data_IF_247688632539
#
_entry.id   IF_247688632539
#
_cell.length_a   1.000
_cell.length_b   1.000
_cell.length_c   1.000
_cell.angle_alpha   90.00
_cell.angle_beta   90.00
_cell.angle_gamma   90.00
#
_symmetry.space_group_name_H-M   'P 1'
#
loop_
_entity.id
_entity.type
_entity.pdbx_description
1 polymer ?
#
# COMPACT_ATOMS: atom_id res chain seq x y z
N UNK A 1 -10.38 11.34 -13.19
CA UNK A 1 -10.14 11.51 -11.45
C UNK A 1 -10.67 9.75 -11.23
N UNK A 2 -9.09 9.70 -10.95
CA UNK A 2 -9.34 8.08 -10.34
C UNK A 2 -9.92 8.16 -8.83
N UNK A 3 -10.65 6.83 -9.02
CA UNK A 3 -11.59 6.94 -7.35
C UNK A 3 -11.33 6.45 -6.42
N UNK A 4 -11.02 7.30 -5.42
CA UNK A 4 -10.34 7.04 -4.26
C UNK A 4 -10.82 5.65 -3.26
N UNK A 5 -9.84 5.40 -2.90
CA UNK A 5 -9.99 3.85 -2.09
C UNK A 5 -10.92 4.15 -0.87
N UNK A 6 -11.88 3.62 -0.70
CA UNK A 6 -12.83 3.80 0.28
C UNK A 6 -12.71 2.67 1.85
N UNK A 7 -12.22 3.70 2.98
CA UNK A 7 -12.09 3.40 3.82
C UNK A 7 -13.10 3.17 4.89
N UNK A 8 -13.56 2.29 5.89
CA UNK A 8 -14.64 2.24 6.55
C UNK A 8 -14.28 1.85 8.07
N UNK A 9 -14.39 2.55 9.36
CA UNK A 9 -14.07 2.76 10.45
C UNK A 9 -15.36 2.32 11.40
N UNK A 10 -15.46 1.58 11.66
CA UNK A 10 -16.60 1.13 12.57
C UNK A 10 -16.10 1.22 13.76
N UNK A 11 -16.28 2.20 15.19
CA UNK A 11 -15.92 2.64 15.86
C UNK A 11 -16.89 1.78 17.06
N UNK A 12 -16.51 1.35 17.95
CA UNK A 12 -17.78 0.90 19.14
C UNK A 12 -18.30 2.67 19.93
N UNK A 13 -19.51 2.59 19.21
CA UNK A 13 -20.23 3.79 19.95
C UNK A 13 -21.85 3.60 18.92
N UNK A 14 -22.26 4.60 19.20
CA UNK A 14 -24.19 4.52 18.82
C UNK A 14 -25.16 4.12 20.03
N UNK A 15 -26.17 3.75 18.92
CA UNK A 15 -27.72 3.49 19.85
C UNK A 15 -28.24 2.38 18.64
N UNK A 16 -29.10 1.60 19.39
CA UNK A 16 -30.06 0.70 18.27
C UNK A 16 -30.96 0.57 19.57
N UNK A 17 -32.16 1.35 19.16
CA UNK A 17 -33.37 1.05 19.92
C UNK A 17 -32.82 1.80 21.70
N UNK A 18 -33.19 0.71 22.39
CA UNK A 18 -33.01 0.71 23.98
C UNK A 18 -31.83 0.70 23.89
N UNK A 19 -30.88 0.41 23.66
CA UNK A 19 -29.31 0.20 23.65
C UNK A 19 -28.46 0.56 23.03
N UNK A 20 -27.71 1.28 23.86
CA UNK A 20 -26.98 2.66 23.42
C UNK A 20 -25.52 2.18 24.34
N UNK A 21 -24.37 2.70 23.63
CA UNK A 21 -22.71 2.67 24.37
C UNK A 21 -22.71 3.60 24.88
N UNK A 22 -22.11 3.38 25.91
CA UNK A 22 -21.96 4.68 27.34
C UNK A 22 -20.12 4.61 27.91
N UNK A 23 -19.37 3.12 27.51
CA UNK A 23 -18.40 2.89 27.24
C UNK A 23 -17.32 3.06 26.63
N UNK A 24 -16.07 4.17 27.18
CA UNK A 24 -15.02 4.43 25.76
C UNK A 24 -14.26 3.14 25.51
N UNK A 25 -14.09 3.09 24.21
CA UNK A 25 -13.16 1.93 23.45
C UNK A 25 -11.45 3.17 23.30
N UNK A 26 -10.77 2.03 23.98
CA UNK A 26 -9.09 2.51 23.48
C UNK A 26 -8.59 2.33 22.31
N UNK A 27 -9.05 0.86 21.78
CA UNK A 27 -8.49 0.42 20.93
C UNK A 27 -9.23 0.84 19.42
N UNK A 28 -10.14 1.81 19.53
CA UNK A 28 -10.68 2.60 18.55
C UNK A 28 -10.06 3.86 18.35
N UNK A 29 -9.61 4.29 19.52
CA UNK A 29 -8.63 5.60 19.56
C UNK A 29 -7.35 5.60 18.63
N UNK A 30 -6.95 4.80 19.12
CA UNK A 30 -6.05 4.33 18.75
C UNK A 30 -6.02 3.70 17.51
N UNK A 31 -6.82 3.31 17.02
CA UNK A 31 -7.10 2.84 15.54
C UNK A 31 -7.38 3.92 14.63
N UNK A 32 -7.88 5.13 15.21
CA UNK A 32 -8.30 6.21 14.72
C UNK A 32 -6.52 7.10 14.19
N UNK A 33 -5.73 6.90 15.31
CA UNK A 33 -4.46 7.43 14.97
C UNK A 33 -3.77 7.14 14.31
N UNK A 34 -3.66 5.75 14.54
CA UNK A 34 -2.69 4.87 13.83
C UNK A 34 -3.21 5.24 12.03
N UNK A 35 -4.82 5.16 11.51
CA UNK A 35 -5.32 5.21 10.30
C UNK A 35 -4.56 6.87 9.95
N UNK A 36 -4.51 8.06 10.89
CA UNK A 36 -4.64 9.62 10.39
C UNK A 36 -3.03 9.54 9.98
N UNK A 37 -2.06 8.69 10.89
CA UNK A 37 -0.75 8.84 10.73
C UNK A 37 -0.22 8.10 9.63
N UNK A 38 -0.90 6.96 9.84
CA UNK A 38 -1.03 6.30 8.08
C UNK A 38 -0.72 6.46 6.71
N UNK A 39 -2.37 7.04 6.70
CA UNK A 39 -1.93 8.25 5.57
C UNK A 39 -1.64 9.17 5.12
N UNK A 40 -0.96 9.72 6.25
CA UNK A 40 -0.07 11.01 5.91
C UNK A 40 0.84 10.61 5.63
N UNK A 41 1.60 9.72 6.39
CA UNK A 41 3.13 9.05 6.23
C UNK A 41 3.54 8.12 5.02
N UNK A 42 2.81 7.47 4.54
CA UNK A 42 2.89 5.86 3.90
C UNK A 42 1.86 5.90 3.09
N UNK A 43 0.79 6.88 2.77
CA UNK A 43 0.11 6.21 1.53
C UNK A 43 -0.42 7.54 1.24
N UNK A 44 0.23 8.94 1.13
CA UNK A 44 0.16 10.18 0.90
C UNK A 44 -0.29 10.21 -0.37
N UNK A 45 0.48 9.44 -1.26
CA UNK A 45 -0.05 9.47 -3.08
C UNK A 45 -1.13 8.48 -3.10
N UNK A 46 -2.01 8.05 -2.32
CA UNK A 46 -3.19 7.05 -2.71
C UNK A 46 -4.17 7.91 -2.07
N UNK A 47 -5.18 8.22 -3.10
CA UNK A 47 -6.42 9.10 -2.83
C UNK A 47 -7.19 7.87 -1.78
N UNK A 48 -7.56 8.60 -0.83
CA UNK A 48 -8.60 7.37 -0.04
C UNK A 48 -9.41 8.17 1.25
N UNK A 49 -10.46 7.73 0.90
CA UNK A 49 -11.50 8.49 1.75
C UNK A 49 -11.95 7.76 2.92
N UNK A 50 -11.94 8.13 4.13
CA UNK A 50 -12.07 7.57 5.58
C UNK A 50 -13.50 7.83 5.97
N UNK A 51 -14.32 6.78 6.14
CA UNK A 51 -15.52 6.71 6.48
C UNK A 51 -15.84 6.48 8.14
N UNK A 52 -16.41 7.26 8.75
CA UNK A 52 -16.14 6.66 10.75
C UNK A 52 -17.74 6.44 11.29
N UNK A 53 -17.89 5.27 10.89
CA UNK A 53 -19.39 5.06 11.81
C UNK A 53 -19.86 4.75 12.92
N UNK A 54 -20.55 4.31 13.90
CA UNK A 54 -20.89 4.05 14.80
C UNK A 54 -21.41 2.41 14.75
N UNK A 55 -20.55 1.36 15.02
CA UNK A 55 -20.89 0.55 14.91
C UNK A 55 -21.91 -0.54 15.46
N UNK A 56 -22.99 0.31 16.61
CA UNK A 56 -23.73 -0.43 17.34
C UNK A 56 -25.36 0.52 16.20
N UNK A 57 -25.20 1.43 15.71
CA UNK A 57 -26.24 2.65 14.70
C UNK A 57 -25.83 1.89 13.54
N UNK A 58 -24.81 0.86 13.35
CA UNK A 58 -24.27 0.68 11.98
C UNK A 58 -24.41 -1.38 11.65
N UNK A 59 -24.90 -1.76 12.74
CA UNK A 59 -23.95 -3.34 12.86
C UNK A 59 -24.38 -3.98 11.95
N UNK A 60 -25.55 -3.34 11.32
CA UNK A 60 -25.70 -4.97 10.06
C UNK A 60 -25.05 -4.82 9.06
N UNK A 61 -24.18 -3.66 8.65
CA UNK A 61 -23.02 -3.40 7.88
C UNK A 61 -22.01 -4.25 7.81
N UNK A 62 -21.38 -4.30 8.76
CA UNK A 62 -20.16 -5.21 8.78
C UNK A 62 -20.23 -6.45 9.33
N UNK A 63 -21.53 -7.07 9.44
CA UNK A 63 -22.18 -8.29 9.80
C UNK A 63 -22.25 -8.95 8.33
N UNK A 64 -22.64 -8.39 7.02
CA UNK A 64 -22.50 -8.98 5.55
C UNK A 64 -21.20 -9.54 5.58
N UNK A 65 -20.12 -9.10 5.83
CA UNK A 65 -18.63 -9.85 5.58
C UNK A 65 -18.20 -10.39 6.86
N UNK A 66 -19.01 -10.90 8.11
CA UNK A 66 -18.42 -11.92 9.06
C UNK A 66 -18.16 -11.30 9.66
N UNK A 67 -17.87 -9.48 9.99
CA UNK A 67 -17.23 -8.87 11.27
C UNK A 67 -18.47 -8.54 12.05
N UNK A 68 -18.14 -8.42 13.36
CA UNK A 68 -19.05 -8.15 14.64
C UNK A 68 -18.38 -7.47 15.59
N UNK A 69 -17.07 -7.71 15.74
CA UNK A 69 -16.50 -6.70 17.29
C UNK A 69 -15.72 -5.57 16.51
N UNK A 70 -15.84 -4.38 17.33
CA UNK A 70 -15.80 -3.11 16.67
C UNK A 70 -14.08 -3.14 17.84
N UNK A 71 -13.57 -2.26 17.21
CA UNK A 71 -13.07 -2.02 15.89
C UNK A 71 -12.89 -2.56 14.84
N UNK A 72 -14.08 -2.60 14.06
CA UNK A 72 -13.78 -2.90 12.81
C UNK A 72 -13.53 -2.21 11.31
N UNK A 73 -11.96 -2.76 10.99
CA UNK A 73 -11.67 -1.83 9.36
C UNK A 73 -12.28 -2.40 8.55
N UNK A 74 -12.90 -1.54 6.84
CA UNK A 74 -12.92 -2.38 5.79
C UNK A 74 -12.71 -1.31 5.46
N UNK A 75 -11.64 -2.26 3.60
CA UNK A 75 -11.51 -1.18 2.66
C UNK A 75 -11.56 -2.16 1.44
N UNK A 76 -12.51 -1.38 0.53
CA UNK A 76 -13.44 -1.56 -0.14
C UNK A 76 -14.36 -2.21 0.24
N UNK A 77 -14.72 -2.88 1.53
CA UNK A 77 -15.58 -3.63 1.32
C UNK A 77 -15.78 -4.69 1.74
N UNK A 78 -14.12 -5.09 2.13
CA UNK A 78 -13.51 -6.03 2.66
C UNK A 78 -12.98 -6.06 3.88
N UNK A 79 -13.17 -6.91 4.83
CA UNK A 79 -12.62 -6.75 6.46
C UNK A 79 -11.04 -6.50 6.37
N UNK A 80 -10.91 -6.36 6.79
CA UNK A 80 -9.31 -6.04 7.43
C UNK A 80 -8.30 -6.25 9.28
N UNK A 81 -10.04 -5.62 9.53
CA UNK A 81 -9.02 -5.86 11.42
C UNK A 81 -10.54 -5.64 11.69
N UNK A 82 -10.47 -6.79 12.82
CA UNK A 82 -11.60 -6.02 14.35
C UNK A 82 -10.93 -6.54 15.09
N UNK A 83 -12.22 -6.35 16.37
CA UNK A 83 -11.97 -6.18 17.87
C UNK A 83 -10.71 -6.40 18.47
N UNK A 84 -9.68 -5.57 17.51
CA UNK A 84 -7.90 -5.22 18.45
C UNK A 84 -7.62 -3.65 17.42
N UNK A 85 -6.18 -3.15 17.92
CA UNK A 85 -6.06 -1.88 17.53
C UNK A 85 -5.36 -2.46 16.44
N UNK A 86 -5.33 -1.31 15.01
CA UNK A 86 -5.08 -1.61 13.74
C UNK A 86 -3.73 -1.69 13.44
N UNK A 87 -3.11 -3.40 12.95
CA UNK A 87 -1.86 -3.34 12.51
C UNK A 87 -1.64 -2.59 11.39
N UNK A 88 -0.01 -1.54 11.57
CA UNK A 88 -0.26 -1.17 10.27
C UNK A 88 0.39 -1.56 8.90
N UNK A 89 0.79 -2.29 8.80
CA UNK A 89 1.17 -2.90 7.78
C UNK A 89 0.01 -3.61 6.49
N UNK A 90 -0.98 -4.27 7.68
CA UNK A 90 -2.09 -5.04 7.05
C UNK A 90 -2.89 -3.50 6.37
N UNK A 91 -3.03 -2.65 6.97
CA UNK A 91 -3.65 -1.53 6.32
C UNK A 91 -3.15 -1.37 4.62
N UNK A 92 -1.57 -0.99 5.54
CA UNK A 92 -1.08 -0.51 3.54
C UNK A 92 -0.85 -1.39 2.77
N UNK A 93 -0.65 -2.74 3.13
CA UNK A 93 -0.67 -4.06 2.11
C UNK A 93 -2.31 -3.92 1.43
N UNK A 94 -3.63 -3.45 2.52
CA UNK A 94 -4.84 -3.56 1.90
C UNK A 94 -5.54 -2.50 0.53
N UNK A 95 -4.48 -1.25 0.95
CA UNK A 95 -4.97 -0.40 0.73
C UNK A 95 -4.29 -0.45 -0.99
N UNK A 96 -2.62 -0.82 -0.88
CA UNK A 96 -1.60 -0.69 -1.49
C UNK A 96 -2.51 -2.17 -2.97
N UNK A 97 -3.04 -3.19 -2.32
CA UNK A 97 -3.41 -4.05 -3.16
C UNK A 97 -4.59 -3.52 -3.80
N UNK A 98 -5.47 -2.65 -3.35
CA UNK A 98 -6.42 -2.50 -4.28
C UNK A 98 -6.81 -1.17 -5.10
N UNK A 99 -5.23 -0.19 -4.35
CA UNK A 99 -5.00 0.84 -5.46
C UNK A 99 -4.31 0.69 -6.65
N UNK A 100 -3.60 -0.82 -6.57
CA UNK A 100 -2.99 -1.28 -7.79
C UNK A 100 -3.47 -1.56 -8.90
N UNK A 101 -4.79 -2.09 -8.48
CA UNK A 101 -5.67 -2.22 -9.70
C UNK A 101 -6.15 -1.29 -10.29
N UNK A 102 -6.19 -0.08 -9.64
CA UNK A 102 -6.68 1.48 -9.91
C UNK A 102 -5.49 2.31 -11.32
N UNK A 103 -4.83 1.55 -10.78
CA UNK A 103 -3.25 2.51 -10.78
C UNK A 103 -2.54 1.24 -11.44
N UNK A 104 -1.51 2.13 -12.10
CA UNK A 104 -0.31 1.30 -13.57
C UNK A 104 1.08 2.34 -12.50
N UNK A 105 2.26 1.61 -12.66
CA UNK A 105 3.43 2.34 -12.71
C UNK A 105 3.94 3.36 -14.06
N UNK A 106 4.16 4.42 -13.67
CA UNK A 106 4.88 5.60 -14.83
C UNK A 106 6.10 6.36 -14.53
N UNK A 107 6.43 6.08 -15.58
CA UNK A 107 7.98 6.92 -15.76
C UNK A 107 9.02 5.83 -15.17
N UNK A 108 9.92 6.58 -14.98
CA UNK A 108 11.11 5.62 -14.14
C UNK A 108 11.55 5.64 -12.97
N UNK A 109 10.98 4.30 -12.81
CA UNK A 109 11.12 3.75 -11.12
C UNK A 109 12.29 2.77 -11.04
N UNK A 110 12.95 2.84 -9.37
CA UNK A 110 13.75 1.70 -9.28
C UNK A 110 13.36 1.86 -7.52
N UNK A 111 12.63 0.18 -7.38
CA UNK A 111 12.97 -0.28 -6.01
C UNK A 111 14.08 -0.88 -5.22
N UNK A 112 14.67 -0.16 -4.39
CA UNK A 112 16.27 -0.84 -3.98
C UNK A 112 16.04 -0.70 -1.88
N UNK A 113 16.80 -1.08 -1.96
CA UNK A 113 17.27 -0.82 -0.30
C UNK A 113 19.23 -0.43 -0.69
N UNK A 114 19.03 0.47 0.71
CA UNK A 114 20.03 1.35 0.85
C UNK A 114 21.31 0.28 0.93
N UNK A 115 21.43 -0.70 1.91
CA UNK A 115 22.12 -1.48 2.05
C UNK A 115 22.55 -2.11 0.74
N UNK A 116 21.71 -2.46 -0.50
CA UNK A 116 22.00 -3.17 -1.98
C UNK A 116 23.32 -3.28 -2.31
N UNK A 117 24.39 -3.60 -3.03
CA UNK A 117 25.11 -3.20 -4.12
C UNK A 117 24.74 -3.24 -5.41
N UNK A 118 23.87 -3.94 -5.87
CA UNK A 118 23.17 -4.04 -7.40
C UNK A 118 22.42 -2.40 -7.31
N UNK A 119 21.64 -2.21 -6.00
CA UNK A 119 20.56 -1.11 -6.24
C UNK A 119 21.92 0.11 -6.93
N UNK A 120 23.00 0.64 -5.71
CA UNK A 120 24.01 1.81 -5.54
C UNK A 120 24.48 2.02 -7.34
N UNK A 121 24.88 -0.31 -7.80
CA UNK A 121 25.39 0.02 -9.56
C UNK A 121 24.41 0.89 -10.65
N UNK A 122 23.14 0.05 -10.16
CA UNK A 122 21.86 0.37 -11.26
C UNK A 122 21.49 2.01 -10.97
N UNK A 123 21.83 3.13 -9.81
CA UNK A 123 21.53 4.55 -9.55
C UNK A 123 22.62 4.95 -10.41
N UNK A 124 23.83 4.56 -10.18
CA UNK A 124 25.19 4.96 -11.04
C UNK A 124 24.54 4.91 -12.65
N UNK A 125 24.53 4.00 -13.03
CA UNK A 125 24.31 3.70 -14.37
C UNK A 125 23.54 4.99 -15.12
N UNK A 126 22.20 4.97 -14.47
CA UNK A 126 21.32 5.88 -14.14
C UNK A 126 21.86 7.34 -14.15
N UNK A 127 22.35 7.80 -13.43
CA UNK A 127 23.35 9.09 -13.04
C UNK A 127 24.19 9.42 -14.27
N UNK A 128 24.66 8.72 -15.05
CA UNK A 128 25.71 8.75 -15.79
C UNK A 128 25.35 8.76 -17.04
N UNK A 129 23.86 8.26 -17.35
CA UNK A 129 23.14 8.22 -18.66
C UNK A 129 22.18 9.87 -18.63
N UNK A 130 22.62 10.30 -17.21
CA UNK A 130 21.53 11.41 -17.34
C UNK A 130 19.97 11.34 -17.33
N UNK A 131 19.68 9.59 -16.90
CA UNK A 131 18.42 9.17 -16.51
C UNK A 131 17.53 9.90 -15.04
N UNK A 132 16.62 10.95 -15.22
CA UNK A 132 16.13 10.99 -13.96
C UNK A 132 14.53 9.78 -13.45
N UNK A 133 15.09 9.29 -12.38
CA UNK A 133 14.31 8.31 -11.78
C UNK A 133 13.51 8.52 -10.32
N UNK A 134 12.52 8.02 -9.80
CA UNK A 134 12.04 8.39 -8.37
C UNK A 134 12.66 6.69 -7.95
N UNK A 135 13.46 6.99 -6.59
CA UNK A 135 13.69 5.53 -6.05
C UNK A 135 12.32 5.75 -4.64
N UNK A 136 12.63 4.61 -4.47
CA UNK A 136 11.70 4.18 -3.39
C UNK A 136 12.43 2.51 -2.58
N UNK A 137 12.65 2.90 -1.57
CA UNK A 137 13.32 2.24 -0.71
C UNK A 137 12.42 1.25 0.28
N UNK A 138 12.60 -0.10 -0.01
CA UNK A 138 11.48 -0.75 0.25
C UNK A 138 11.62 -1.63 1.72
N UNK A 139 12.71 -0.84 2.09
CA UNK A 139 12.94 -1.46 3.96
C UNK A 139 12.43 -0.77 4.48
N UNK A 140 12.11 0.98 4.30
CA UNK A 140 11.73 2.21 5.41
C UNK A 140 10.27 2.43 4.56
N UNK A 141 10.11 2.18 3.39
CA UNK A 141 8.61 2.74 2.82
C UNK A 141 8.01 1.47 2.25
N UNK A 142 7.04 0.87 3.31
CA UNK A 142 6.20 0.07 3.70
C UNK A 142 5.53 -0.17 2.40
N UNK A 143 4.85 0.66 1.99
CA UNK A 143 3.95 1.27 0.94
C UNK A 143 4.75 0.70 -0.94
N UNK A 144 6.05 0.97 -0.77
CA UNK A 144 6.87 0.56 -2.15
C UNK A 144 7.03 -1.10 -2.03
N UNK A 145 7.34 -1.64 -0.67
CA UNK A 145 7.43 -2.87 -0.92
C UNK A 145 6.19 -3.73 -1.27
N UNK A 146 4.84 -3.42 -1.20
CA UNK A 146 3.70 -4.06 -1.03
C UNK A 146 3.35 -3.64 -2.36
N UNK A 147 3.76 -2.36 -2.80
CA UNK A 147 3.57 -1.99 -4.29
C UNK A 147 4.22 -3.05 -5.11
N UNK A 148 5.50 -3.06 -4.90
CA UNK A 148 6.22 -3.83 -5.69
C UNK A 148 6.64 -5.29 -5.92
N UNK A 149 6.23 -6.13 -4.76
CA UNK A 149 6.45 -7.65 -5.39
C UNK A 149 5.34 -7.80 -5.69
N UNK A 150 3.92 -7.67 -5.68
CA UNK A 150 2.79 -8.63 -6.21
C UNK A 150 3.00 -7.95 -7.90
N UNK A 151 3.27 -7.04 -8.43
CA UNK A 151 3.62 -6.33 -9.61
C UNK A 151 4.92 -7.05 -10.09
N UNK A 152 6.01 -7.59 -9.72
CA UNK A 152 7.16 -8.37 -10.09
C UNK A 152 6.42 -9.83 -10.39
N UNK A 153 5.95 -10.15 -9.26
CA UNK A 153 5.49 -11.58 -9.52
C UNK A 153 4.58 -11.88 -10.25
N UNK A 154 3.58 -10.90 -10.86
CA UNK A 154 2.63 -10.61 -11.89
C UNK A 154 3.49 -11.15 -13.34
N UNK A 155 4.86 -10.81 -13.36
CA UNK A 155 5.64 -10.82 -14.27
C UNK A 155 6.89 -12.05 -14.15
N UNK A 156 6.75 -12.36 -13.21
CA UNK A 156 8.30 -13.35 -13.12
C UNK A 156 7.06 -14.03 -12.42
N UNK A 157 6.01 -14.31 -12.63
CA UNK A 157 6.00 -15.74 -11.87
C UNK A 157 5.85 -15.90 -9.75
N UNK A 158 4.80 -16.44 -9.69
CA UNK A 158 4.53 -16.56 -8.00
C UNK A 158 5.46 -17.22 -6.91
N UNK A 159 6.19 -18.14 -7.82
CA UNK A 159 7.13 -18.66 -7.10
C UNK A 159 8.59 -18.58 -6.98
N UNK A 160 8.73 -17.80 -7.72
CA UNK A 160 10.05 -16.90 -8.18
C UNK A 160 10.48 -16.03 -7.25
N UNK A 161 11.45 -15.91 -6.59
CA UNK A 161 11.69 -14.87 -5.45
C UNK A 161 12.25 -13.45 -6.01
N UNK A 162 10.97 -12.31 -4.88
CA UNK A 162 11.58 -11.30 -5.82
C UNK A 162 13.12 -10.86 -5.02
N UNK A 163 14.09 -9.63 -5.73
CA UNK A 163 15.27 -9.79 -5.07
C UNK A 163 15.71 -8.24 -5.76
N UNK A 164 15.84 -7.56 -5.10
CA UNK A 164 16.18 -5.66 -5.47
C UNK A 164 17.54 -5.29 -5.97
N UNK A 165 17.79 -4.84 -6.79
CA UNK A 165 16.81 -3.09 -7.46
C UNK A 165 15.64 -4.52 -8.68
N UNK A 166 14.40 -3.49 -8.51
CA UNK A 166 13.41 -4.33 -9.46
C UNK A 166 12.69 -2.64 -9.74
N UNK A 167 13.45 -2.63 -11.52
CA UNK A 167 13.79 -1.38 -12.40
C UNK A 167 12.39 -1.18 -13.17
N UNK A 168 11.99 -0.05 -13.80
CA UNK A 168 10.85 0.35 -14.86
C UNK A 168 11.35 1.95 -15.18
N UNK A 169 11.54 1.06 -16.22
CA UNK A 169 11.49 2.63 -17.03
C UNK A 169 10.74 2.96 -18.30
N UNK A 170 10.39 4.09 -18.76
CA UNK A 170 9.02 4.48 -19.16
C UNK A 170 7.86 4.12 -19.03
N UNK A 171 7.93 3.92 -18.05
CA UNK A 171 6.56 2.84 -17.54
C UNK A 171 6.51 1.29 -17.62
N UNK A 172 7.73 0.76 -18.39
CA UNK A 172 7.69 -0.46 -18.68
C UNK A 172 8.60 -1.53 -17.53
N UNK A 173 8.38 -2.39 -17.65
CA UNK A 173 9.17 -3.57 -16.34
C UNK A 173 10.57 -3.34 -16.99
N UNK A 174 11.81 -3.93 -16.44
CA UNK A 174 12.99 -4.01 -17.48
C UNK A 174 13.68 -5.02 -16.42
N UNK A 175 13.21 -5.15 -15.05
CA UNK A 175 14.21 -6.25 -14.01
C UNK A 175 14.81 -5.71 -13.23
N UNK A 176 15.99 -6.57 -12.98
CA UNK A 176 17.19 -5.87 -12.26
C UNK A 176 18.34 -4.92 -12.73
N UNK A 177 19.56 -5.26 -11.85
CA UNK A 177 20.56 -4.09 -12.28
C UNK A 177 21.25 -4.70 -13.76
N UNK A 178 21.35 -6.02 -14.07
CA UNK A 178 22.01 -6.84 -15.18
C UNK A 178 20.62 -6.16 -16.33
N UNK A 179 19.79 -6.36 -16.46
CA UNK A 179 18.90 -5.98 -17.36
C UNK A 179 19.28 -4.56 -17.39
N UNK A 180 19.11 -3.81 -16.85
CA UNK A 180 19.53 -2.07 -17.04
C UNK A 180 20.08 -1.79 -17.34
N UNK A 181 21.58 -2.51 -17.83
CA UNK A 181 22.60 -2.27 -18.26
C UNK A 181 22.70 -2.33 -19.91
N UNK A 182 22.10 -3.87 -20.17
CA UNK A 182 21.39 -4.18 -21.30
C UNK A 182 20.52 -3.06 -22.22
N UNK A 183 19.13 -2.73 -20.87
CA UNK A 183 19.08 -1.64 -22.14
C UNK A 183 19.35 -0.46 -22.25
N UNK A 184 20.19 -0.12 -21.30
CA UNK A 184 20.92 1.36 -21.58
C UNK A 184 21.87 1.35 -23.27
N UNK A 185 22.46 -0.35 -22.93
CA UNK A 185 23.51 -0.59 -24.09
C UNK A 185 22.75 -0.28 -25.48
N UNK A 186 20.86 -0.87 -25.15
CA UNK A 186 20.21 -1.02 -26.89
C UNK A 186 19.49 0.06 -26.74
N UNK A 187 19.88 1.45 -26.13
CA UNK A 187 19.50 2.23 -26.47
C UNK A 187 20.55 3.39 -26.94
N UNK A 188 22.06 3.58 -26.33
CA UNK A 188 22.93 3.83 -27.32
C UNK A 188 22.89 3.46 -28.76
N UNK A 189 22.76 2.42 -29.05
CA UNK A 189 22.86 1.96 -30.39
C UNK A 189 21.77 2.26 -31.26
N UNK A 190 20.36 3.29 -30.59
CA UNK A 190 19.35 3.16 -31.41
C UNK A 190 19.38 5.11 -31.94
#
# INVERSE_FOLDING_TARGET
MTKPIKVTLYRWGGSWGPFSVKIPCGECTLTKDILKDTFEKELGDVPIELEVKDWLSHWWEPLKVGAWHAPILMVEGKLVSQGEALNRGVLVQSVIKEWAKRDTLQGNIVYGKATCPYCVKAKEMLAESGIEYNYHDVVVESAALYRMIPEVKAIIGEKTPVTVPQIWMDGKYIGGADNLEQWLASKANA
#
